data_IF_603686967079
#
_entry.id   IF_603686967079
#
_cell.length_a   1.000
_cell.length_b   1.000
_cell.length_c   1.000
_cell.angle_alpha   90.00
_cell.angle_beta   90.00
_cell.angle_gamma   90.00
#
_symmetry.space_group_name_H-M   'P 1'
#
loop_
_entity.id
_entity.type
_entity.pdbx_description
1 polymer ?
#
# COMPACT_ATOMS: atom_id res chain seq x y z
N UNK A 1 24.13 -24.14 -53.82
CA UNK A 1 22.71 -24.66 -53.88
C UNK A 1 21.86 -23.66 -53.79
N UNK A 2 20.69 -23.47 -54.86
CA UNK A 2 19.96 -24.58 -55.61
C UNK A 2 18.29 -24.08 -54.63
N UNK A 3 17.55 -22.81 -54.96
CA UNK A 3 16.84 -22.82 -55.96
C UNK A 3 15.40 -23.31 -54.76
N UNK A 4 14.01 -22.63 -54.65
CA UNK A 4 12.93 -22.86 -55.75
C UNK A 4 12.36 -21.55 -55.19
N UNK A 5 11.71 -20.31 -55.80
CA UNK A 5 10.32 -20.52 -56.88
C UNK A 5 9.15 -20.47 -56.20
N UNK A 6 7.51 -20.36 -56.28
CA UNK A 6 7.19 -19.35 -57.29
C UNK A 6 6.22 -18.56 -57.11
N UNK A 7 5.82 -17.20 -57.66
CA UNK A 7 4.70 -16.42 -57.69
C UNK A 7 3.44 -16.97 -57.73
N UNK A 8 2.14 -16.61 -57.81
CA UNK A 8 1.31 -15.85 -58.50
C UNK A 8 0.30 -15.40 -57.48
N UNK A 9 -0.20 -14.22 -58.70
CA UNK A 9 -1.23 -13.30 -58.37
C UNK A 9 -2.89 -13.29 -59.02
N UNK A 10 -3.60 -13.08 -58.24
CA UNK A 10 -4.91 -11.92 -59.00
C UNK A 10 -6.43 -12.25 -58.48
N UNK A 11 -6.75 -10.97 -58.18
CA UNK A 11 -7.89 -10.63 -58.44
C UNK A 11 -9.18 -11.08 -57.95
N UNK A 12 -9.48 -10.08 -57.14
CA UNK A 12 -11.06 -9.17 -56.91
C UNK A 12 -12.62 -9.95 -57.13
N UNK A 13 -13.71 -10.17 -56.93
CA UNK A 13 -14.83 -9.77 -56.73
C UNK A 13 -15.62 -8.97 -55.46
N UNK A 14 -16.29 -7.95 -56.09
CA UNK A 14 -17.25 -7.11 -54.93
C UNK A 14 -18.60 -7.74 -54.86
N UNK A 15 -19.18 -6.90 -53.94
CA UNK A 15 -20.63 -6.59 -53.80
C UNK A 15 -21.51 -7.73 -52.94
N UNK A 16 -22.04 -7.42 -52.01
CA UNK A 16 -23.42 -6.95 -51.99
C UNK A 16 -24.30 -6.73 -50.29
N UNK A 17 -24.86 -5.79 -50.06
CA UNK A 17 -25.60 -5.55 -48.98
C UNK A 17 -26.92 -6.10 -48.80
N UNK A 18 -27.86 -6.53 -47.88
CA UNK A 18 -28.79 -5.49 -47.62
C UNK A 18 -29.32 -5.22 -46.07
N UNK A 19 -29.37 -4.23 -45.60
CA UNK A 19 -30.27 -3.36 -45.36
C UNK A 19 -31.45 -3.95 -45.09
N UNK A 20 -32.13 -3.83 -43.52
CA UNK A 20 -33.49 -3.72 -43.34
C UNK A 20 -33.72 -3.08 -42.23
N UNK A 21 -34.82 -2.18 -42.65
CA UNK A 21 -35.21 -0.91 -41.28
C UNK A 21 -36.33 -1.85 -40.33
N UNK A 22 -36.66 -0.80 -39.71
CA UNK A 22 -37.58 -1.44 -38.23
C UNK A 22 -39.03 -1.60 -38.74
N UNK A 23 -39.84 -2.18 -38.77
CA UNK A 23 -41.29 -2.16 -38.34
C UNK A 23 -41.85 -2.17 -37.33
N UNK A 24 -42.96 -1.78 -36.57
CA UNK A 24 -43.83 -0.95 -35.94
C UNK A 24 -45.00 -2.58 -35.71
N UNK A 25 -45.05 -2.62 -34.39
CA UNK A 25 -46.61 -2.92 -34.03
C UNK A 25 -47.18 -2.35 -32.95
N UNK A 26 -48.33 -2.11 -33.26
CA UNK A 26 -49.24 -1.46 -31.74
C UNK A 26 -50.15 -2.50 -31.74
N UNK A 27 -50.63 -2.27 -29.76
CA UNK A 27 -50.98 -1.88 -29.55
C UNK A 27 -52.34 -2.85 -29.71
N UNK A 28 -52.71 -4.02 -28.85
CA UNK A 28 -54.29 -4.34 -29.04
C UNK A 28 -54.44 -4.64 -27.05
N UNK A 29 -55.60 -3.74 -26.97
CA UNK A 29 -56.11 -3.72 -25.22
C UNK A 29 -56.31 -5.59 -25.24
N UNK A 30 -56.22 -5.01 -24.07
CA UNK A 30 -57.38 -6.03 -23.08
C UNK A 30 -57.32 -5.61 -21.50
N UNK A 31 -59.25 -5.30 -21.29
CA UNK A 31 -59.10 -4.83 -20.10
C UNK A 31 -59.52 -5.70 -18.81
N UNK A 32 -59.03 -5.06 -17.86
CA UNK A 32 -59.48 -5.51 -16.28
C UNK A 32 -60.13 -6.47 -15.53
N UNK A 33 -59.29 -6.65 -14.06
CA UNK A 33 -59.15 -5.66 -13.01
C UNK A 33 -59.07 -5.70 -12.46
N UNK A 34 -58.28 -4.65 -11.31
CA UNK A 34 -57.91 -4.12 -10.36
C UNK A 34 -58.24 -4.66 -8.93
N UNK A 35 -56.91 -4.75 -8.72
CA UNK A 35 -56.77 -5.41 -7.22
C UNK A 35 -56.35 -4.26 -6.61
N UNK A 36 -56.29 -3.43 -5.79
CA UNK A 36 -55.07 -2.16 -4.85
C UNK A 36 -55.39 -3.46 -3.49
N UNK A 37 -53.99 -3.89 -3.34
CA UNK A 37 -53.13 -4.02 -2.63
C UNK A 37 -52.08 -3.00 -1.86
N UNK A 38 -52.51 -2.31 -1.14
CA UNK A 38 -51.65 -1.28 -0.31
C UNK A 38 -50.57 -2.11 0.34
N UNK A 39 -49.87 -2.42 -0.18
CA UNK A 39 -48.16 -2.76 0.56
C UNK A 39 -47.51 -2.13 1.43
N UNK A 40 -47.94 -1.31 2.34
CA UNK A 40 -47.12 -0.56 3.24
C UNK A 40 -45.70 -0.97 3.46
N UNK A 41 -44.84 -0.47 2.59
CA UNK A 41 -43.39 -0.49 2.57
C UNK A 41 -42.99 0.08 3.95
N UNK A 42 -42.51 -0.48 5.50
CA UNK A 42 -42.40 0.17 6.62
C UNK A 42 -40.61 0.50 5.37
N UNK A 43 -40.11 1.71 5.99
CA UNK A 43 -38.31 2.08 5.57
C UNK A 43 -37.38 1.02 5.75
N UNK A 44 -37.37 0.53 5.26
CA UNK A 44 -35.81 -0.12 4.65
C UNK A 44 -34.60 0.63 6.27
N UNK A 45 -34.46 0.19 7.89
CA UNK A 45 -33.45 0.44 8.20
C UNK A 45 -31.84 0.00 7.27
N UNK A 46 -31.46 1.22 6.89
CA UNK A 46 -30.08 0.84 6.69
C UNK A 46 -29.02 0.44 7.59
N UNK A 47 -28.88 -0.51 7.49
CA UNK A 47 -28.14 -1.34 8.55
C UNK A 47 -26.85 -0.68 8.26
N UNK A 48 -25.61 0.00 8.95
CA UNK A 48 -24.54 0.37 8.67
C UNK A 48 -23.94 -1.28 8.23
N UNK A 49 -23.53 -1.83 7.46
CA UNK A 49 -22.51 -2.64 7.65
C UNK A 49 -21.13 -2.53 7.81
N UNK A 50 -20.62 -3.41 8.32
CA UNK A 50 -19.41 -3.22 8.65
C UNK A 50 -18.23 -3.28 7.37
N UNK A 51 -16.86 -2.60 7.42
CA UNK A 51 -16.00 -3.24 6.09
C UNK A 51 -16.08 -4.53 5.78
N UNK A 52 -16.08 -5.14 6.64
CA UNK A 52 -15.76 -6.92 6.75
C UNK A 52 -17.32 -7.53 5.35
N UNK A 53 -18.21 -7.02 6.55
CA UNK A 53 -19.40 -7.11 5.32
C UNK A 53 -19.69 -6.95 4.24
N UNK A 54 -19.16 -5.57 4.13
CA UNK A 54 -19.52 -5.19 2.49
C UNK A 54 -18.28 -5.56 1.76
N UNK A 55 -17.21 -5.78 2.32
CA UNK A 55 -16.49 -6.79 1.37
C UNK A 55 -17.20 -8.22 0.91
N UNK A 56 -16.99 -8.53 1.75
CA UNK A 56 -17.42 -10.05 1.92
C UNK A 56 -19.01 -10.20 0.76
N UNK A 57 -19.83 -8.44 1.02
CA UNK A 57 -20.61 -8.83 0.20
C UNK A 57 -20.94 -8.44 -1.37
N UNK A 58 -19.47 -7.65 -1.25
CA UNK A 58 -18.88 -7.44 -2.64
C UNK A 58 -18.37 -8.45 -3.56
N UNK A 59 -17.67 -9.35 -3.09
CA UNK A 59 -17.17 -10.55 -3.48
C UNK A 59 -18.34 -12.10 -3.69
N UNK A 60 -18.75 -11.80 -2.83
CA UNK A 60 -20.21 -12.75 -3.67
C UNK A 60 -21.32 -11.96 -4.71
N UNK A 61 -21.03 -10.54 -5.10
CA UNK A 61 -21.90 -9.85 -5.84
C UNK A 61 -21.12 -10.31 -7.56
N UNK A 62 -20.04 -10.03 -6.67
CA UNK A 62 -18.77 -10.30 -8.16
C UNK A 62 -18.90 -11.55 -8.51
N UNK A 63 -18.98 -12.73 -7.74
CA UNK A 63 -19.13 -14.19 -8.08
C UNK A 63 -20.56 -14.49 -8.52
N UNK A 64 -21.47 -13.56 -8.43
CA UNK A 64 -22.68 -13.91 -8.62
C UNK A 64 -23.09 -13.79 -10.22
N UNK A 65 -22.43 -12.67 -10.68
CA UNK A 65 -22.37 -12.15 -11.87
C UNK A 65 -21.57 -13.38 -12.88
N UNK A 66 -20.45 -13.71 -12.55
CA UNK A 66 -19.40 -14.65 -13.45
C UNK A 66 -19.92 -15.68 -13.69
N UNK A 67 -20.79 -15.76 -14.74
CA UNK A 67 -21.41 -16.68 -15.30
C UNK A 67 -20.97 -17.89 -15.87
N UNK A 68 -19.95 -17.78 -16.03
CA UNK A 68 -19.06 -18.83 -17.12
C UNK A 68 -18.78 -20.54 -16.29
N UNK A 69 -19.01 -21.50 -16.55
CA UNK A 69 -19.19 -22.57 -16.58
C UNK A 69 -17.64 -23.55 -16.25
N UNK A 70 -17.22 -22.62 -17.15
CA UNK A 70 -15.78 -24.12 -17.60
C UNK A 70 -14.55 -23.36 -16.12
N UNK A 71 -15.30 -21.82 -15.74
CA UNK A 71 -13.93 -21.15 -14.26
C UNK A 71 -14.60 -21.71 -13.10
N UNK A 72 -15.42 -22.14 -13.08
CA UNK A 72 -16.04 -22.61 -11.46
C UNK A 72 -15.49 -23.38 -11.07
N UNK A 73 -14.56 -24.16 -11.19
CA UNK A 73 -13.71 -25.26 -9.96
C UNK A 73 -12.73 -24.19 -10.18
N UNK A 74 -11.89 -23.88 -10.63
CA UNK A 74 -10.67 -22.31 -10.39
C UNK A 74 -11.44 -21.45 -9.39
N UNK A 75 -12.46 -20.89 -9.83
CA UNK A 75 -13.09 -19.90 -9.17
C UNK A 75 -13.96 -20.54 -7.79
N UNK A 76 -14.30 -21.56 -8.06
CA UNK A 76 -14.40 -21.99 -6.30
C UNK A 76 -13.52 -22.26 -4.97
N UNK A 77 -12.27 -22.72 -6.19
CA UNK A 77 -10.86 -22.66 -5.49
C UNK A 77 -10.64 -21.37 -5.09
N UNK A 78 -10.21 -20.17 -6.30
CA UNK A 78 -10.14 -18.91 -5.61
C UNK A 78 -11.14 -18.48 -4.82
N UNK A 79 -12.34 -18.64 -5.18
CA UNK A 79 -13.38 -18.11 -3.44
C UNK A 79 -13.02 -19.03 -1.93
N UNK A 80 -12.71 -20.54 -1.84
CA UNK A 80 -12.54 -21.19 -0.92
C UNK A 80 -10.66 -20.43 -0.29
N UNK A 81 -9.69 -20.05 -1.10
CA UNK A 81 -8.94 -19.47 -0.85
C UNK A 81 -9.27 -18.21 -0.27
N UNK A 82 -10.00 -17.20 -0.90
CA UNK A 82 -10.42 -15.76 -0.58
C UNK A 82 -11.03 -16.13 0.59
N UNK A 83 -12.30 -16.87 0.91
CA UNK A 83 -12.79 -16.94 2.15
C UNK A 83 -12.03 -16.96 3.35
N UNK A 84 -11.31 -18.19 3.33
CA UNK A 84 -10.23 -18.55 3.61
C UNK A 84 -10.11 -17.66 4.18
N UNK A 85 -8.63 -16.85 3.91
CA UNK A 85 -8.08 -15.26 4.10
C UNK A 85 -8.88 -14.45 5.43
N UNK A 86 -10.68 -14.73 5.41
CA UNK A 86 -11.20 -13.95 6.21
C UNK A 86 -11.33 -14.86 7.44
N UNK A 87 -11.49 -15.90 7.41
CA UNK A 87 -11.85 -16.66 8.66
C UNK A 87 -10.27 -16.69 9.35
N UNK A 88 -9.47 -16.75 9.13
CA UNK A 88 -8.14 -16.01 9.82
C UNK A 88 -7.78 -15.05 10.37
N UNK A 89 -7.92 -14.33 11.96
CA UNK A 89 -6.95 -13.20 11.76
C UNK A 89 -6.35 -13.02 11.42
N UNK A 90 -6.82 -11.82 10.77
CA UNK A 90 -5.80 -10.79 10.23
C UNK A 90 -4.55 -9.79 10.77
N UNK A 91 -3.57 -9.78 10.76
CA UNK A 91 -2.78 -8.81 11.03
C UNK A 91 -2.81 -7.65 11.23
N UNK A 92 -3.82 -6.85 10.17
CA UNK A 92 -4.35 -5.51 10.09
C UNK A 92 -6.05 -5.91 10.08
N UNK A 93 -6.60 -5.43 10.61
CA UNK A 93 -7.83 -5.22 10.99
C UNK A 93 -8.09 -4.23 10.15
N UNK A 94 -9.19 -4.07 9.48
CA UNK A 94 -10.31 -2.66 8.58
C UNK A 94 -11.08 -2.27 9.41
N UNK A 95 -10.62 -1.08 9.08
CA UNK A 95 -11.63 0.40 10.00
C UNK A 95 -12.52 0.45 8.74
N UNK A 96 -12.57 0.23 7.46
CA UNK A 96 -13.07 0.96 6.50
C UNK A 96 -12.99 -0.08 5.34
N UNK A 97 -13.76 1.03 4.47
CA UNK A 97 -14.04 -0.08 2.55
C UNK A 97 -12.46 0.23 2.36
N UNK A 98 -11.64 1.20 2.45
CA UNK A 98 -10.18 1.62 1.68
C UNK A 98 -9.08 0.37 2.23
N UNK A 99 -9.36 -0.07 3.59
CA UNK A 99 -8.56 -1.10 4.16
C UNK A 99 -9.15 -2.41 3.99
N UNK A 100 -10.13 -2.14 3.99
CA UNK A 100 -11.02 -4.09 3.48
C UNK A 100 -10.30 -4.39 2.33
N UNK A 101 -10.02 -3.03 1.47
CA UNK A 101 -9.73 -3.87 -0.45
C UNK A 101 -8.26 -3.76 -0.26
N UNK A 102 -7.62 -3.67 0.58
CA UNK A 102 -6.23 -3.80 0.95
C UNK A 102 -5.86 -5.45 1.07
N UNK A 103 -4.31 -5.52 0.17
CA UNK A 103 -3.98 -6.54 0.59
C UNK A 103 -2.41 -6.52 0.76
N UNK A 104 -1.80 -7.25 1.47
CA UNK A 104 0.01 -7.37 2.65
C UNK A 104 -0.07 -8.57 1.71
N UNK A 105 1.39 -8.78 1.46
CA UNK A 105 1.90 -9.65 1.04
C UNK A 105 2.69 -10.47 2.15
N UNK A 106 3.00 -12.34 1.93
CA UNK A 106 2.90 -13.07 2.91
C UNK A 106 4.49 -13.05 3.15
N UNK A 107 5.07 -11.89 4.03
CA UNK A 107 6.45 -11.99 4.29
C UNK A 107 6.09 -11.39 5.80
N UNK A 108 7.62 -11.68 5.98
CA UNK A 108 7.82 -11.19 7.76
C UNK A 108 7.27 -9.35 8.12
N UNK A 109 7.05 -9.03 8.93
CA UNK A 109 6.39 -7.90 8.94
C UNK A 109 7.42 -7.43 10.58
N UNK A 110 7.15 -5.88 10.74
CA UNK A 110 7.49 -5.17 11.87
C UNK A 110 6.72 -5.70 13.17
N UNK A 111 6.66 -6.30 13.88
CA UNK A 111 6.25 -6.37 15.29
C UNK A 111 5.75 -5.50 15.91
N UNK A 112 3.97 -5.37 16.07
CA UNK A 112 3.78 -4.18 17.14
C UNK A 112 2.26 -4.79 17.99
N UNK A 113 1.83 -3.91 19.29
CA UNK A 113 0.82 -4.18 19.71
C UNK A 113 0.19 -3.19 19.25
N UNK A 114 -1.23 -3.13 19.41
CA UNK A 114 -2.37 -2.01 19.21
C UNK A 114 -2.58 -1.97 20.75
N UNK A 115 -2.94 -0.18 20.91
CA UNK A 115 -2.79 -0.13 22.30
C UNK A 115 -4.49 0.76 22.20
N UNK A 116 -4.81 1.51 20.83
CA UNK A 116 -5.81 2.44 20.83
C UNK A 116 -6.27 2.47 19.74
N UNK A 117 -7.80 2.34 19.18
CA UNK A 117 -8.07 2.52 18.07
C UNK A 117 -8.74 3.29 17.99
N UNK A 118 -8.70 4.85 17.34
CA UNK A 118 -9.61 5.94 17.44
C UNK A 118 -9.94 6.18 15.42
N UNK A 119 -10.90 6.66 15.49
CA UNK A 119 -12.01 6.78 14.21
C UNK A 119 -10.86 7.02 12.93
N UNK A 120 -9.99 7.48 13.13
CA UNK A 120 -9.53 8.09 12.23
C UNK A 120 -8.18 7.61 12.22
N UNK A 121 -7.30 6.66 13.18
CA UNK A 121 -6.09 5.84 13.54
C UNK A 121 -5.99 5.53 14.33
N UNK A 122 -4.81 4.46 13.54
CA UNK A 122 -4.40 3.26 14.89
C UNK A 122 -3.14 3.71 16.06
N UNK A 123 -3.49 3.88 17.43
CA UNK A 123 -2.03 3.99 18.08
C UNK A 123 -1.50 2.39 18.28
N UNK A 124 0.05 2.88 17.90
CA UNK A 124 0.79 1.02 18.03
C UNK A 124 1.70 1.53 19.07
N UNK A 125 2.21 0.29 20.11
CA UNK A 125 3.47 0.02 20.65
C UNK A 125 4.48 -0.94 19.18
N UNK A 126 5.67 -0.50 19.14
CA UNK A 126 6.27 -0.95 17.85
C UNK A 126 7.35 -1.53 18.49
N UNK A 127 7.79 -2.89 18.50
CA UNK A 127 8.72 -3.82 19.23
C UNK A 127 10.10 -3.16 18.49
N UNK A 128 10.89 -3.27 19.15
CA UNK A 128 12.44 -3.05 18.79
C UNK A 128 12.63 -3.99 17.11
N UNK A 129 13.64 -3.24 16.10
CA UNK A 129 13.84 -3.96 15.37
C UNK A 129 15.05 -3.57 14.36
N UNK A 130 15.94 -3.95 13.47
CA UNK A 130 16.82 -3.39 13.25
C UNK A 130 16.18 -2.98 11.21
N UNK A 131 17.21 -2.09 10.94
CA UNK A 131 16.97 -1.49 9.21
C UNK A 131 18.13 -1.49 9.11
N UNK A 132 18.41 -1.54 8.02
CA UNK A 132 19.38 -1.05 6.86
C UNK A 132 18.51 0.26 5.64
N UNK A 133 19.38 1.22 6.21
CA UNK A 133 19.15 2.31 5.84
C UNK A 133 19.69 3.17 4.51
N UNK A 134 19.67 4.12 3.52
CA UNK A 134 20.42 4.60 2.87
C UNK A 134 19.98 5.68 2.34
N UNK A 135 20.50 7.07 2.34
CA UNK A 135 20.00 8.14 2.11
C UNK A 135 19.52 8.07 0.30
N UNK A 136 18.56 8.71 -0.02
CA UNK A 136 18.40 9.22 -1.39
C UNK A 136 18.79 10.00 -1.94
N UNK A 137 19.15 10.22 -3.06
CA UNK A 137 19.08 11.07 -4.01
C UNK A 137 17.98 12.13 -4.51
N UNK A 138 18.37 13.00 -4.49
CA UNK A 138 17.34 13.92 -4.92
C UNK A 138 16.31 15.13 -4.03
N UNK A 139 15.86 15.76 -4.36
CA UNK A 139 15.13 16.63 -3.54
C UNK A 139 13.96 16.34 -2.90
N UNK A 140 13.01 15.69 -3.58
CA UNK A 140 11.69 14.79 -3.16
C UNK A 140 11.97 13.42 -2.58
N UNK A 141 10.91 13.13 -1.61
CA UNK A 141 11.09 11.78 -1.37
C UNK A 141 10.59 10.48 -2.13
N UNK A 142 9.82 11.15 -2.49
CA UNK A 142 9.00 9.88 -3.70
C UNK A 142 9.10 10.27 -5.76
N UNK A 143 10.05 10.32 -6.17
CA UNK A 143 10.81 10.78 -7.10
C UNK A 143 11.08 9.45 -7.70
N UNK A 144 10.73 8.94 -8.58
CA UNK A 144 10.82 6.97 -9.15
C UNK A 144 12.43 6.97 -8.91
N UNK A 145 13.29 8.05 -9.66
CA UNK A 145 14.28 7.65 -9.91
C UNK A 145 15.26 7.56 -8.71
N UNK A 146 15.44 8.45 -7.42
CA UNK A 146 15.90 8.60 -6.17
C UNK A 146 15.57 7.36 -5.63
N UNK A 147 14.45 6.68 -5.82
CA UNK A 147 14.01 5.96 -4.96
C UNK A 147 13.74 4.48 -5.17
N UNK A 148 14.15 4.31 -6.84
CA UNK A 148 14.83 2.99 -7.67
C UNK A 148 16.00 2.93 -6.89
N UNK A 149 17.05 3.68 -7.60
CA UNK A 149 18.02 3.73 -7.02
C UNK A 149 18.59 3.34 -5.32
N UNK A 150 17.83 3.89 -4.46
CA UNK A 150 17.79 3.93 -2.99
C UNK A 150 17.37 1.98 -2.81
N UNK A 151 16.07 2.04 -3.48
CA UNK A 151 15.91 0.08 -3.50
C UNK A 151 16.83 -0.63 -4.04
N UNK A 152 17.39 -0.26 -4.66
CA UNK A 152 18.44 -1.18 -5.40
C UNK A 152 19.60 -1.24 -4.82
N UNK A 153 20.46 -0.47 -4.07
CA UNK A 153 21.39 -0.52 -3.15
C UNK A 153 20.79 -1.08 -2.07
N UNK A 154 19.99 -1.21 -1.28
CA UNK A 154 19.66 -1.85 0.13
C UNK A 154 19.09 -3.37 -0.54
N UNK A 155 18.86 -3.65 -1.82
CA UNK A 155 18.62 -4.58 -2.65
C UNK A 155 19.81 -5.57 -2.94
N UNK A 156 20.75 -5.32 -3.08
CA UNK A 156 22.11 -5.69 -3.41
C UNK A 156 22.88 -5.96 -2.35
N UNK A 157 22.67 -4.99 -0.65
CA UNK A 157 22.96 -5.26 0.39
C UNK A 157 22.52 -6.49 0.90
N UNK A 158 21.11 -6.77 1.00
CA UNK A 158 20.04 -7.79 1.30
C UNK A 158 20.48 -9.51 0.41
N UNK A 159 21.30 -9.01 -1.13
CA UNK A 159 20.83 -10.37 -1.89
C UNK A 159 22.58 -10.90 -1.80
N UNK A 160 23.65 -10.15 -1.22
CA UNK A 160 25.01 -11.21 -0.70
C UNK A 160 25.92 -9.49 -1.24
N UNK A 161 25.65 -8.46 -1.32
CA UNK A 161 26.54 -7.43 -1.05
C UNK A 161 26.99 -6.97 0.56
N UNK A 162 27.01 -7.79 1.29
CA UNK A 162 27.65 -7.85 2.13
C UNK A 162 28.70 -8.43 2.92
N UNK A 163 29.43 -8.17 4.10
CA UNK A 163 31.02 -8.82 3.85
C UNK A 163 30.69 -10.64 4.20
N UNK A 164 29.91 -11.02 4.80
CA UNK A 164 29.59 -12.48 4.55
C UNK A 164 28.99 -13.41 3.05
N UNK A 165 29.08 -12.37 2.30
CA UNK A 165 27.85 -12.75 0.90
C UNK A 165 26.70 -13.33 0.95
N UNK A 166 25.94 -13.20 2.38
CA UNK A 166 24.75 -13.94 2.82
C UNK A 166 23.50 -13.36 1.37
N UNK A 167 22.62 -14.12 1.94
CA UNK A 167 20.98 -13.97 0.86
C UNK A 167 20.05 -13.95 1.85
N UNK A 168 19.75 -12.66 2.74
CA UNK A 168 18.84 -12.32 3.43
C UNK A 168 17.11 -12.53 3.26
N UNK A 169 16.25 -12.70 3.67
CA UNK A 169 15.12 -12.84 3.29
C UNK A 169 14.80 -11.55 2.96
N UNK A 170 13.83 -10.98 2.13
CA UNK A 170 12.94 -10.09 2.23
C UNK A 170 11.61 -10.05 2.93
N UNK A 171 11.55 -8.70 3.58
CA UNK A 171 10.59 -8.20 4.63
C UNK A 171 9.56 -7.09 4.05
N UNK A 172 8.39 -6.80 5.38
CA UNK A 172 7.70 -5.72 4.88
C UNK A 172 7.42 -5.00 6.32
N UNK A 173 7.64 -3.27 5.87
CA UNK A 173 7.51 -2.70 4.36
C UNK A 173 8.69 -2.14 4.30
N UNK A 174 8.52 -1.58 3.36
CA UNK A 174 9.62 -0.54 2.99
C UNK A 174 9.61 0.94 3.95
N UNK A 175 10.24 1.40 4.11
CA UNK A 175 10.23 2.54 4.79
C UNK A 175 10.72 3.52 4.30
N UNK A 176 10.00 5.43 3.96
CA UNK A 176 10.46 6.08 3.85
C UNK A 176 10.36 7.71 4.64
N UNK A 177 11.64 8.23 5.17
CA UNK A 177 11.52 8.83 6.32
C UNK A 177 12.39 10.25 5.55
N UNK A 178 11.60 10.94 6.57
CA UNK A 178 12.34 12.20 5.85
C UNK A 178 13.70 12.59 7.39
N UNK A 179 14.80 13.04 6.92
CA UNK A 179 15.50 13.70 7.88
C UNK A 179 15.49 14.63 7.74
N UNK A 180 15.17 15.49 8.92
CA UNK A 180 15.14 17.23 9.08
C UNK A 180 16.91 16.95 9.49
N UNK A 181 17.80 18.03 8.50
CA UNK A 181 19.05 18.73 9.20
C UNK A 181 18.92 19.36 10.36
N UNK A 182 18.92 18.79 11.53
CA UNK A 182 19.46 19.33 12.45
C UNK A 182 21.18 19.79 12.27
N UNK A 183 21.13 21.50 12.46
CA UNK A 183 22.18 22.07 12.00
C UNK A 183 23.08 21.99 13.24
N UNK A 184 23.29 20.41 13.56
CA UNK A 184 24.23 20.48 14.45
C UNK A 184 25.80 20.72 13.37
N UNK A 185 26.08 21.70 14.11
CA UNK A 185 27.59 22.65 13.73
C UNK A 185 28.63 21.77 14.00
N UNK A 186 29.40 20.75 13.64
CA UNK A 186 30.07 20.18 14.63
C UNK A 186 31.49 21.49 14.38
N UNK A 187 31.27 22.44 15.41
CA UNK A 187 32.74 23.23 15.80
C UNK A 187 33.78 22.11 16.00
N UNK A 188 34.35 22.05 14.99
CA UNK A 188 35.65 21.39 15.05
C UNK A 188 36.66 22.39 13.71
N UNK A 189 37.55 22.97 14.34
CA UNK A 189 38.92 24.02 13.68
C UNK A 189 39.47 23.64 12.53
N UNK A 190 38.62 24.05 11.51
CA UNK A 190 39.96 24.63 10.53
C UNK A 190 38.83 25.08 9.17
N UNK A 191 39.65 26.27 8.65
CA UNK A 191 38.63 26.83 7.99
C UNK A 191 38.77 26.39 6.53
N UNK A 192 37.86 25.23 6.29
CA UNK A 192 37.70 24.97 4.74
C UNK A 192 37.02 25.80 4.24
N UNK A 193 36.42 26.56 3.06
CA UNK A 193 35.48 27.13 2.72
C UNK A 193 34.44 26.17 1.85
N UNK A 194 33.34 25.12 3.06
CA UNK A 194 32.26 24.64 2.93
C UNK A 194 31.16 25.83 2.08
N UNK A 195 30.96 25.54 0.48
CA UNK A 195 29.82 26.20 0.43
C UNK A 195 28.75 25.90 1.55
N UNK A 196 27.86 26.63 2.05
CA UNK A 196 26.51 26.33 2.68
C UNK A 196 25.36 25.27 2.20
N UNK A 197 25.68 23.74 1.93
CA UNK A 197 25.02 22.73 1.57
C UNK A 197 23.81 23.21 2.33
N UNK A 198 22.52 24.22 1.31
CA UNK A 198 21.70 24.60 2.20
C UNK A 198 20.77 23.13 2.78
N UNK A 199 19.96 23.48 3.23
CA UNK A 199 18.85 23.16 4.67
C UNK A 199 18.37 21.94 3.71
N UNK A 200 18.59 21.12 3.27
CA UNK A 200 17.40 20.04 2.21
C UNK A 200 17.19 19.27 3.29
N UNK A 201 16.23 19.34 3.46
CA UNK A 201 15.22 18.45 4.03
C UNK A 201 15.89 17.25 3.14
N UNK A 202 16.69 15.94 3.55
CA UNK A 202 17.06 14.63 3.28
C UNK A 202 16.44 13.54 3.45
N UNK A 203 15.55 12.96 2.14
CA UNK A 203 15.08 12.02 2.54
C UNK A 203 15.77 9.92 2.71
N UNK A 204 15.53 9.38 3.48
CA UNK A 204 16.14 8.27 3.90
C UNK A 204 15.12 6.97 3.20
N UNK A 205 15.62 6.25 2.48
CA UNK A 205 14.79 4.72 2.53
C UNK A 205 15.56 3.55 3.50
N UNK A 206 14.77 3.00 3.81
CA UNK A 206 14.94 1.93 5.01
C UNK A 206 14.59 0.67 4.69
N UNK A 207 15.00 -0.78 4.85
CA UNK A 207 14.50 -1.75 4.78
C UNK A 207 14.71 -2.32 6.07
N UNK A 208 13.41 -3.04 6.71
CA UNK A 208 12.87 -4.03 7.67
C UNK A 208 14.13 -5.04 7.59
N UNK A 209 15.16 -5.45 8.89
CA UNK A 209 16.12 -6.82 8.50
C UNK A 209 15.05 -7.41 9.38
N UNK A 210 14.99 -9.10 8.19
CA UNK A 210 14.36 -10.25 8.87
C UNK A 210 15.30 -10.38 10.75
N UNK A 211 14.03 -10.82 11.53
CA UNK A 211 14.40 -10.35 13.24
C UNK A 211 15.56 -11.93 13.50
N UNK A 212 15.54 -13.27 12.73
CA UNK A 212 16.43 -14.02 13.05
C UNK A 212 17.83 -13.20 13.55
N UNK A 213 18.24 -12.32 12.81
CA UNK A 213 19.49 -11.45 12.88
C UNK A 213 20.00 -10.89 13.97
N UNK A 214 18.66 -10.23 14.12
CA UNK A 214 18.73 -9.19 15.44
C UNK A 214 20.25 -8.55 15.31
N UNK A 215 21.11 -8.53 16.18
CA UNK A 215 22.63 -7.68 16.18
C UNK A 215 24.04 -8.32 15.18
N UNK A 216 23.14 -9.28 15.16
CA UNK A 216 24.14 -10.08 14.06
C UNK A 216 23.86 -10.07 12.55
N UNK A 217 24.08 -8.86 12.19
CA UNK A 217 23.72 -8.62 10.87
C UNK A 217 24.86 -8.38 9.95
N UNK A 218 25.10 -9.30 8.82
CA UNK A 218 26.32 -8.60 8.34
C UNK A 218 26.54 -7.60 7.92
N UNK A 219 27.56 -6.91 7.82
CA UNK A 219 27.90 -5.46 7.70
C UNK A 219 28.30 -5.58 5.89
N UNK A 220 27.30 -4.20 5.94
CA UNK A 220 27.46 -3.49 4.04
C UNK A 220 28.55 -3.17 3.61
N UNK A 221 28.83 -3.88 2.44
CA UNK A 221 30.21 -3.56 1.61
C UNK A 221 30.14 -2.12 0.95
N UNK A 222 28.64 -1.57 0.55
CA UNK A 222 28.52 -0.31 0.22
C UNK A 222 28.56 0.78 1.69
N UNK A 223 29.48 1.51 1.47
CA UNK A 223 29.34 2.76 2.87
C UNK A 223 28.32 3.61 2.56
N UNK A 224 27.40 3.95 1.54
CA UNK A 224 26.05 4.75 1.76
C UNK A 224 25.15 3.97 2.84
N UNK A 225 25.27 2.39 3.08
CA UNK A 225 24.29 2.03 3.56
C UNK A 225 24.69 1.67 5.20
N UNK A 226 23.83 1.96 5.62
CA UNK A 226 23.60 1.97 7.27
C UNK A 226 23.02 0.76 8.06
N UNK A 227 23.34 0.03 8.66
CA UNK A 227 22.47 -0.91 9.79
C UNK A 227 22.38 0.49 10.87
N UNK A 228 21.16 0.01 11.36
CA UNK A 228 20.34 0.93 12.73
C UNK A 228 19.31 -0.27 13.37
N UNK A 229 19.69 0.01 14.71
CA UNK A 229 18.12 -0.81 15.64
C UNK A 229 17.26 0.62 16.12
N UNK A 230 16.17 0.11 15.28
CA UNK A 230 14.84 1.08 15.55
C UNK A 230 14.36 0.55 17.35
N UNK A 231 14.59 1.36 18.55
CA UNK A 231 14.51 1.15 19.62
C UNK A 231 12.77 1.15 20.00
N UNK A 232 12.41 0.42 20.51
CA UNK A 232 10.73 0.45 21.22
C UNK A 232 10.08 2.04 21.31
N UNK A 233 9.17 1.88 19.99
CA UNK A 233 8.31 3.34 19.98
C UNK A 233 7.16 3.33 20.19
N UNK A 234 5.83 4.29 20.43
CA UNK A 234 4.85 4.34 20.01
C UNK A 234 4.43 5.08 18.59
N UNK A 235 3.55 4.52 18.50
CA UNK A 235 3.37 5.61 16.94
C UNK A 235 1.86 5.55 16.56
N UNK A 236 1.58 6.77 16.16
CA UNK A 236 -0.02 6.76 15.46
C UNK A 236 0.48 6.57 14.04
N UNK A 237 -1.37 5.43 13.43
CA UNK A 237 -0.66 5.19 11.99
C UNK A 237 -1.70 5.44 11.19
N UNK A 238 -1.60 5.97 10.11
CA UNK A 238 -3.04 5.73 9.39
C UNK A 238 -2.69 4.98 7.80
N UNK A 239 -3.58 3.85 7.98
CA UNK A 239 -3.57 3.47 6.13
C UNK A 239 -4.37 4.30 5.35
N UNK A 240 -3.52 3.63 4.32
CA UNK A 240 -3.91 4.33 2.92
C UNK A 240 -3.53 3.47 1.49
N UNK A 241 -4.35 3.42 0.65
CA UNK A 241 -4.27 2.73 -0.64
C UNK A 241 -3.88 3.93 -1.57
N UNK A 242 -3.59 3.49 -3.10
CA UNK A 242 -3.26 4.45 -4.29
C UNK A 242 -1.49 4.29 -4.42
N UNK A 243 -1.30 5.57 -4.80
CA UNK A 243 0.34 5.57 -5.06
C UNK A 243 0.44 6.77 -4.23
N UNK A 244 2.11 6.58 -3.33
CA UNK A 244 2.69 7.41 -2.46
C UNK A 244 3.19 8.83 -3.18
N UNK A 245 2.94 10.10 -3.34
CA UNK A 245 3.54 11.06 -4.04
C UNK A 245 3.33 12.23 -2.37
N UNK A 246 4.31 12.94 -2.41
CA UNK A 246 4.69 14.05 -1.86
C UNK A 246 3.93 14.81 -0.99
N UNK A 247 2.27 14.75 -2.38
CA UNK A 247 1.57 15.56 -1.93
C UNK A 247 0.66 15.30 -1.10
N UNK A 248 0.30 13.54 -1.56
CA UNK A 248 -0.28 12.88 -0.73
C UNK A 248 -0.18 12.43 0.89
N UNK A 249 1.24 12.55 0.92
CA UNK A 249 2.08 12.40 1.67
C UNK A 249 1.58 13.83 2.76
N UNK A 250 1.52 14.59 2.21
CA UNK A 250 1.68 16.07 3.08
C UNK A 250 -0.08 15.96 3.77
N UNK A 251 -0.62 15.54 3.08
CA UNK A 251 -2.18 16.04 3.39
C UNK A 251 -2.66 14.94 4.17
N UNK A 252 -2.27 13.76 4.35
CA UNK A 252 -2.75 12.57 5.19
C UNK A 252 -1.40 13.15 6.51
N UNK A 253 -0.53 13.67 6.81
CA UNK A 253 0.27 13.53 7.96
C UNK A 253 -0.37 15.27 8.58
N UNK A 254 -0.44 15.82 7.56
CA UNK A 254 -1.69 16.95 8.37
C UNK A 254 -2.82 16.11 8.79
N UNK A 255 -3.69 15.61 8.34
CA UNK A 255 -4.89 15.23 8.75
C UNK A 255 -4.76 14.41 10.05
N UNK A 256 -3.21 13.62 9.97
CA UNK A 256 -3.02 12.72 11.24
C UNK A 256 -3.10 13.81 12.20
N UNK A 257 -2.11 14.71 12.17
CA UNK A 257 -1.46 15.69 13.32
C UNK A 257 -2.54 16.45 14.05
N UNK A 258 -3.77 16.79 13.02
CA UNK A 258 -4.95 17.47 13.22
C UNK A 258 -5.75 16.82 14.20
N UNK A 259 -5.78 15.14 13.50
CA UNK A 259 -6.41 14.19 14.27
C UNK A 259 -6.44 13.91 16.00
N UNK A 260 -4.99 14.00 16.23
CA UNK A 260 -4.13 13.59 17.20
C UNK A 260 -4.10 14.64 18.30
N UNK A 261 -4.33 16.35 18.03
CA UNK A 261 -4.75 17.35 19.01
C UNK A 261 -5.68 17.03 19.85
N UNK A 262 -6.46 16.34 19.58
CA UNK A 262 -7.49 15.82 20.61
C UNK A 262 -7.22 14.48 21.22
N UNK A 263 -6.52 13.59 21.04
CA UNK A 263 -6.09 12.72 21.65
C UNK A 263 -5.75 13.08 23.53
N UNK A 264 -6.23 11.98 24.84
CA UNK A 264 -6.34 11.88 25.05
C UNK A 264 -4.94 11.65 26.48
N UNK A 265 -4.46 10.79 25.80
CA UNK A 265 -3.65 9.93 26.22
C UNK A 265 -1.64 9.96 25.71
N UNK A 266 -2.14 10.45 24.43
CA UNK A 266 -0.71 10.97 23.54
C UNK A 266 -0.48 12.27 22.64
N UNK A 267 0.09 12.44 22.49
CA UNK A 267 0.95 13.69 21.39
C UNK A 267 2.29 13.40 20.59
N UNK A 268 1.94 14.44 19.70
CA UNK A 268 2.96 13.46 18.19
C UNK A 268 4.41 13.97 19.18
N UNK A 269 5.57 13.95 19.36
CA UNK A 269 6.88 13.41 19.88
C UNK A 269 7.30 14.75 19.41
N UNK A 270 7.92 16.17 19.88
CA UNK A 270 8.58 16.95 19.58
C UNK A 270 9.79 16.85 18.06
N UNK A 271 9.96 17.24 17.33
CA UNK A 271 11.05 16.88 16.11
C UNK A 271 10.67 15.91 14.94
N UNK A 272 9.28 15.27 15.21
CA UNK A 272 9.34 14.02 14.94
C UNK A 272 8.91 13.81 13.02
N UNK A 273 9.45 13.21 12.31
CA UNK A 273 9.37 13.58 10.75
C UNK A 273 8.56 12.34 10.42
N UNK A 274 7.74 12.72 9.53
CA UNK A 274 6.96 11.45 8.95
C UNK A 274 7.68 10.52 8.17
N UNK A 275 7.01 9.39 8.76
CA UNK A 275 7.47 8.02 8.09
C UNK A 275 6.78 7.45 7.51
N UNK A 276 6.77 6.68 6.15
CA UNK A 276 5.94 6.29 5.44
C UNK A 276 6.40 5.02 4.95
N UNK A 277 5.22 4.06 5.22
CA UNK A 277 5.32 2.34 5.04
C UNK A 277 5.04 1.86 4.21
N UNK A 278 5.40 1.42 3.01
CA UNK A 278 5.10 0.51 1.75
C UNK A 278 4.86 -0.46 1.67
N UNK A 279 3.89 -1.51 1.78
CA UNK A 279 3.82 -2.99 1.77
C UNK A 279 4.58 -4.00 0.66
N UNK A 280 3.74 -3.18 -0.25
CA UNK A 280 3.09 -3.78 -1.77
C UNK A 280 4.40 -4.21 -2.68
N UNK A 281 4.66 -4.94 -3.36
CA UNK A 281 5.46 -4.85 -4.91
C UNK A 281 5.15 -4.20 -6.11
N UNK A 282 6.15 -3.23 -6.81
CA UNK A 282 5.02 -2.50 -7.36
C UNK A 282 4.10 -2.75 -8.84
N UNK A 283 4.15 -4.00 -8.69
CA UNK A 283 2.67 -4.60 -9.78
C UNK A 283 1.54 -4.89 -9.20
N UNK A 284 1.39 -4.58 -8.01
CA UNK A 284 0.10 -4.54 -7.05
C UNK A 284 -0.45 -3.26 -7.82
N UNK A 285 -2.49 -3.51 -8.06
CA UNK A 285 -2.64 -2.93 -8.20
C UNK A 285 -3.27 -1.68 -7.20
N UNK A 286 -3.24 -0.66 -7.52
CA UNK A 286 -3.24 0.88 -6.89
C UNK A 286 -4.18 0.81 -5.63
N UNK A 287 -5.24 0.74 -5.80
CA UNK A 287 -6.36 0.53 -4.76
C UNK A 287 -6.42 -0.45 -4.04
N UNK A 288 -5.46 -1.71 -4.14
CA UNK A 288 -5.20 -2.73 -3.02
C UNK A 288 -4.00 -2.88 -2.52
N UNK A 289 -3.18 -1.98 -2.75
CA UNK A 289 -1.93 -1.55 -2.05
C UNK A 289 -2.55 -1.17 -0.49
N UNK A 290 -1.55 -1.29 -0.11
CA UNK A 290 -1.12 -0.79 2.09
C UNK A 290 -0.14 0.23 1.88
N UNK A 291 -0.19 1.20 2.33
CA UNK A 291 0.48 2.09 2.21
C UNK A 291 0.06 2.60 3.99
N UNK A 292 0.51 3.09 4.81
CA UNK A 292 0.62 4.04 5.83
C UNK A 292 1.46 5.19 6.56
N UNK A 293 1.47 5.83 7.06
CA UNK A 293 1.76 7.20 7.65
C UNK A 293 1.50 7.29 9.08
N UNK A 294 3.05 7.43 9.53
CA UNK A 294 3.32 6.61 11.07
C UNK A 294 3.94 8.09 11.48
N UNK A 295 3.77 8.56 12.22
CA UNK A 295 4.37 9.81 13.61
C UNK A 295 4.40 9.01 14.75
N UNK A 296 5.67 9.37 15.72
CA UNK A 296 6.00 8.93 17.27
C UNK A 296 5.19 10.04 17.82
N UNK A 297 4.82 9.18 18.98
CA UNK A 297 4.22 9.76 19.42
C UNK A 297 4.89 9.79 21.47
N UNK A 298 4.55 10.77 22.28
CA UNK A 298 4.98 10.26 23.23
C UNK A 298 3.60 10.19 24.40
N UNK A 299 3.73 9.59 25.67
CA UNK A 299 2.54 10.03 26.48
C UNK A 299 2.44 11.86 26.92
N UNK A 300 1.19 12.05 27.24
CA UNK A 300 1.25 13.21 27.89
C UNK A 300 1.74 13.30 29.47
N UNK A 301 2.27 13.95 30.09
CA UNK A 301 2.55 13.69 30.89
C UNK A 301 1.56 14.32 31.79
N UNK A 302 0.46 13.33 33.12
CA UNK A 302 -0.33 14.07 33.87
C UNK A 302 0.34 15.43 34.41
#
# INVERSE_FOLDING_TARGET
MAAQSLARTLILSSTLTPNINPTSFNCLKSMAPTVNTTTTFAPLQRRTMSAFEARISLVFALASQASSVSQRRKFLMDLASETAKYVFPKRFESQNLEEALMAVPDLETVRFKVLNRADKYEIREVEPYFIAETTMPGKTGFDFNGSSQSFNVLAEYLFGKNTSKEKMEMTTPVITSRTRSDGERMEMTTPVITKKVENQDKWQMSFVMPSKYGSTLPLPKDPSVRIKEVPRKVVAVVAFSGFVTDEEVKRRELRLRDALKNDSGFRVKEGTSVEVSQYNPPFTLPFTRRNEIALELEKKKE
#
